data_IF_285975507740
#
_entry.id   IF_285975507740
#
_cell.length_a   1.000
_cell.length_b   1.000
_cell.length_c   1.000
_cell.angle_alpha   90.00
_cell.angle_beta   90.00
_cell.angle_gamma   90.00
#
_symmetry.space_group_name_H-M   'P 1'
#
loop_
_entity.id
_entity.type
_entity.pdbx_description
1 polymer ?
#
# COMPACT_ATOMS: atom_id res chain seq x y z
N UNK A 1 -23.08 -16.43 -64.66
CA UNK A 1 -23.74 -16.87 -63.35
C UNK A 1 -22.64 -16.38 -62.28
N UNK A 2 -23.26 -15.63 -61.11
CA UNK A 2 -21.82 -15.58 -60.43
C UNK A 2 -21.70 -16.80 -59.52
N UNK A 3 -20.21 -16.63 -59.78
CA UNK A 3 -19.49 -17.98 -59.46
C UNK A 3 -19.41 -17.86 -57.53
N UNK A 4 -19.18 -16.95 -57.54
CA UNK A 4 -18.69 -16.52 -55.94
C UNK A 4 -20.28 -15.87 -54.84
N UNK A 5 -20.08 -16.85 -53.79
CA UNK A 5 -20.79 -16.03 -52.98
C UNK A 5 -20.73 -14.59 -51.94
N UNK A 6 -21.70 -13.80 -51.99
CA UNK A 6 -21.70 -12.53 -51.99
C UNK A 6 -22.11 -12.21 -50.10
N UNK A 7 -21.12 -12.18 -49.80
CA UNK A 7 -20.98 -11.77 -48.31
C UNK A 7 -21.22 -10.20 -48.42
N UNK A 8 -22.46 -9.92 -47.10
CA UNK A 8 -22.92 -8.63 -47.02
C UNK A 8 -23.14 -8.24 -45.40
N UNK A 9 -23.57 -7.33 -45.18
CA UNK A 9 -23.59 -6.91 -43.98
C UNK A 9 -24.34 -5.87 -43.54
N UNK A 10 -25.47 -5.01 -43.40
CA UNK A 10 -26.43 -3.74 -42.62
C UNK A 10 -26.75 -3.72 -41.40
N UNK A 11 -25.65 -3.10 -40.52
CA UNK A 11 -25.64 -2.91 -39.21
C UNK A 11 -26.81 -1.47 -38.98
N UNK A 12 -26.99 -0.67 -39.67
CA UNK A 12 -28.00 0.00 -39.46
C UNK A 12 -29.24 -0.30 -39.65
N UNK A 13 -29.85 -1.46 -40.07
CA UNK A 13 -30.68 -2.42 -39.71
C UNK A 13 -30.88 -3.62 -38.95
N UNK A 14 -29.78 -3.86 -38.15
CA UNK A 14 -29.68 -5.22 -37.68
C UNK A 14 -29.40 -6.24 -37.77
N UNK A 15 -29.22 -6.03 -39.26
CA UNK A 15 -28.50 -7.24 -39.98
C UNK A 15 -27.01 -7.35 -40.05
N UNK A 16 -26.95 -8.62 -39.52
CA UNK A 16 -25.24 -9.08 -38.88
C UNK A 16 -24.69 -9.65 -40.38
N UNK A 17 -23.35 -9.97 -40.53
CA UNK A 17 -22.92 -10.60 -41.31
C UNK A 17 -23.20 -11.98 -42.54
N UNK A 18 -23.55 -11.48 -43.63
CA UNK A 18 -24.73 -12.99 -43.92
C UNK A 18 -24.04 -12.92 -45.38
N UNK A 19 -23.74 -14.27 -45.79
CA UNK A 19 -23.14 -14.78 -46.83
C UNK A 19 -24.46 -15.41 -47.78
N UNK A 20 -24.36 -14.89 -48.51
CA UNK A 20 -25.63 -15.52 -49.78
C UNK A 20 -25.11 -16.50 -50.95
N UNK A 21 -25.28 -17.85 -50.98
CA UNK A 21 -24.89 -18.52 -51.96
C UNK A 21 -25.42 -17.75 -53.67
N UNK A 22 -24.84 -18.20 -54.52
CA UNK A 22 -25.64 -17.73 -55.77
C UNK A 22 -26.59 -18.26 -56.38
N UNK A 23 -26.90 -19.63 -55.56
CA UNK A 23 -28.05 -20.24 -55.72
C UNK A 23 -29.42 -19.59 -54.67
N UNK A 24 -29.22 -18.86 -53.47
CA UNK A 24 -29.89 -18.03 -52.54
C UNK A 24 -29.98 -16.49 -52.97
N UNK A 25 -29.20 -15.96 -53.62
CA UNK A 25 -29.21 -14.99 -53.75
C UNK A 25 -30.83 -14.44 -54.63
N UNK A 26 -30.66 -15.60 -55.24
CA UNK A 26 -32.19 -15.04 -56.32
C UNK A 26 -34.09 -15.33 -55.69
N UNK A 27 -33.59 -16.18 -54.97
CA UNK A 27 -34.76 -16.47 -53.53
C UNK A 27 -34.77 -15.34 -52.40
N UNK A 28 -33.49 -14.74 -51.92
CA UNK A 28 -33.76 -13.75 -51.21
C UNK A 28 -34.17 -12.26 -51.73
N UNK A 29 -33.52 -12.16 -52.82
CA UNK A 29 -34.29 -11.14 -53.78
C UNK A 29 -35.55 -11.14 -53.86
N UNK A 30 -36.04 -12.24 -54.73
CA UNK A 30 -37.66 -12.77 -54.94
C UNK A 30 -38.71 -12.63 -53.30
N UNK A 31 -38.07 -12.98 -52.35
CA UNK A 31 -38.97 -12.94 -51.02
C UNK A 31 -38.90 -10.80 -50.46
N UNK A 32 -37.80 -10.25 -50.49
CA UNK A 32 -37.84 -9.35 -50.82
C UNK A 32 -38.59 -8.63 -51.82
N UNK A 33 -38.82 -9.04 -52.84
CA UNK A 33 -39.66 -8.53 -54.03
C UNK A 33 -41.28 -8.72 -53.26
N UNK A 34 -41.54 -10.07 -53.10
CA UNK A 34 -42.76 -10.26 -52.22
C UNK A 34 -43.21 -9.74 -51.38
N UNK A 35 -42.04 -9.01 -49.97
CA UNK A 35 -42.30 -8.79 -48.54
C UNK A 35 -42.99 -7.14 -49.18
N UNK A 36 -42.32 -6.62 -50.13
CA UNK A 36 -43.27 -5.09 -50.65
C UNK A 36 -44.44 -5.50 -51.22
N UNK A 37 -44.39 -6.47 -52.08
CA UNK A 37 -45.84 -6.54 -53.08
C UNK A 37 -46.67 -6.62 -51.60
N UNK A 38 -46.81 -7.12 -51.02
CA UNK A 38 -47.80 -8.00 -50.20
C UNK A 38 -48.20 -7.29 -48.80
N UNK A 39 -47.77 -6.19 -48.89
CA UNK A 39 -47.93 -5.37 -47.82
C UNK A 39 -49.33 -4.21 -48.05
N UNK A 40 -50.08 -4.26 -47.18
CA UNK A 40 -51.19 -3.91 -47.91
C UNK A 40 -51.66 -2.75 -47.71
N UNK A 41 -51.97 -1.31 -48.56
CA UNK A 41 -52.17 -0.13 -47.95
C UNK A 41 -50.77 0.58 -47.92
N UNK A 42 -49.69 0.18 -48.27
CA UNK A 42 -48.55 1.10 -48.34
C UNK A 42 -48.74 2.07 -49.60
N UNK A 43 -48.80 1.60 -50.71
CA UNK A 43 -49.54 2.66 -51.60
C UNK A 43 -50.24 3.17 -52.48
N UNK A 44 -50.83 3.52 -50.89
CA UNK A 44 -52.32 4.32 -50.66
C UNK A 44 -51.41 5.77 -50.74
N UNK A 45 -52.97 6.69 -50.87
CA UNK A 45 -52.59 8.19 -50.96
C UNK A 45 -52.26 8.68 -49.64
N UNK A 46 -51.18 8.76 -49.81
CA UNK A 46 -50.62 9.50 -48.08
C UNK A 46 -50.95 11.34 -47.95
N UNK A 47 -51.85 10.78 -46.92
CA UNK A 47 -52.93 11.82 -46.52
C UNK A 47 -52.17 12.55 -44.94
N UNK A 48 -51.51 13.63 -44.98
CA UNK A 48 -50.65 13.95 -43.53
C UNK A 48 -51.30 15.63 -43.74
N UNK A 49 -51.78 16.02 -42.32
CA UNK A 49 -51.55 17.42 -41.73
C UNK A 49 -52.81 18.08 -43.11
N UNK A 50 -53.90 17.74 -43.23
CA UNK A 50 -54.96 17.57 -44.08
C UNK A 50 -54.49 18.03 -45.39
N UNK A 51 -53.66 17.74 -46.09
CA UNK A 51 -53.08 17.86 -47.30
C UNK A 51 -52.79 16.18 -48.16
N UNK A 52 -53.28 15.79 -48.84
CA UNK A 52 -53.63 14.66 -50.17
C UNK A 52 -51.57 14.69 -50.85
N UNK A 53 -50.93 13.93 -50.38
CA UNK A 53 -49.73 14.02 -51.17
C UNK A 53 -49.72 13.15 -52.15
N UNK A 54 -50.81 12.35 -53.03
CA UNK A 54 -50.66 11.21 -53.91
C UNK A 54 -50.18 9.79 -53.12
N UNK A 55 -50.35 8.92 -54.19
CA UNK A 55 -49.47 7.82 -53.82
C UNK A 55 -47.95 7.77 -53.96
N UNK A 56 -47.28 7.15 -52.86
CA UNK A 56 -45.85 7.96 -52.69
C UNK A 56 -45.21 6.27 -54.02
N UNK A 57 -45.87 5.49 -53.89
CA UNK A 57 -44.74 4.50 -55.04
C UNK A 57 -44.64 3.52 -54.62
N UNK A 58 -44.14 3.16 -52.84
CA UNK A 58 -43.14 2.60 -52.51
C UNK A 58 -42.65 1.34 -53.00
N UNK A 59 -43.95 0.48 -52.79
CA UNK A 59 -43.52 -0.88 -53.16
C UNK A 59 -43.43 -1.16 -54.35
N UNK A 60 -44.10 -0.09 -55.27
CA UNK A 60 -43.93 -0.04 -56.99
C UNK A 60 -42.55 0.11 -57.30
N UNK A 61 -41.74 0.86 -56.51
CA UNK A 61 -40.26 1.76 -56.48
C UNK A 61 -39.21 0.16 -55.92
N UNK A 62 -39.58 -0.45 -54.94
CA UNK A 62 -38.77 -1.46 -54.71
C UNK A 62 -38.96 -2.82 -55.57
N UNK A 63 -39.73 -3.08 -55.94
CA UNK A 63 -40.31 -3.54 -56.92
C UNK A 63 -39.21 -3.66 -58.34
N UNK A 64 -39.93 -2.16 -59.14
CA UNK A 64 -38.94 -1.53 -60.14
C UNK A 64 -37.55 -2.07 -59.60
N UNK A 65 -36.85 -1.61 -58.80
CA UNK A 65 -35.37 -1.74 -58.31
C UNK A 65 -35.21 -3.05 -58.05
N UNK A 66 -35.59 -3.94 -57.42
CA UNK A 66 -35.40 -5.17 -57.37
C UNK A 66 -35.39 -5.99 -58.31
N UNK A 67 -36.08 -5.78 -59.68
CA UNK A 67 -36.57 -6.64 -60.62
C UNK A 67 -35.55 -6.14 -61.41
N UNK A 68 -34.50 -4.78 -61.54
CA UNK A 68 -33.84 -4.12 -61.88
C UNK A 68 -32.15 -5.03 -61.99
N UNK A 69 -32.54 -5.45 -60.40
CA UNK A 69 -31.04 -6.06 -59.81
C UNK A 69 -31.00 -7.26 -60.22
N UNK A 70 -32.64 -8.19 -60.40
CA UNK A 70 -32.43 -9.48 -61.25
C UNK A 70 -32.19 -9.30 -62.45
N UNK A 71 -32.43 -8.75 -63.32
CA UNK A 71 -31.93 -8.58 -64.41
C UNK A 71 -30.75 -8.15 -64.93
N UNK A 72 -29.93 -7.56 -63.80
CA UNK A 72 -28.47 -6.99 -64.05
C UNK A 72 -27.40 -8.55 -63.59
N UNK A 73 -28.44 -9.46 -63.10
CA UNK A 73 -27.43 -10.83 -62.32
C UNK A 73 -27.66 -11.98 -63.26
N UNK A 74 -28.97 -11.34 -64.32
CA UNK A 74 -28.56 -12.49 -65.21
C UNK A 74 -26.80 -12.00 -66.33
N UNK A 75 -26.76 -11.05 -66.21
CA UNK A 75 -25.57 -10.35 -66.97
C UNK A 75 -24.69 -10.43 -66.65
N UNK A 76 -24.32 -11.65 -65.43
CA UNK A 76 -23.13 -11.67 -63.94
C UNK A 76 -22.82 -10.15 -63.40
N UNK A 77 -23.59 -9.00 -63.46
CA UNK A 77 -23.58 -7.85 -62.94
C UNK A 77 -24.18 -7.97 -61.55
N UNK A 78 -23.55 -7.81 -60.32
CA UNK A 78 -23.52 -7.36 -59.11
C UNK A 78 -23.86 -6.43 -58.67
N UNK A 79 -23.68 -5.50 -59.58
CA UNK A 79 -23.48 -3.52 -58.86
C UNK A 79 -24.51 -3.02 -58.64
N UNK A 80 -25.72 -3.59 -59.13
CA UNK A 80 -27.00 -3.16 -58.62
C UNK A 80 -27.35 -3.57 -57.14
N UNK A 81 -27.09 -4.71 -56.86
CA UNK A 81 -27.11 -5.23 -55.84
C UNK A 81 -26.59 -5.13 -54.63
N UNK A 82 -25.29 -4.33 -54.68
CA UNK A 82 -24.14 -4.10 -53.66
C UNK A 82 -24.83 -2.18 -53.59
N UNK A 83 -25.36 -1.53 -54.80
CA UNK A 83 -25.59 -0.40 -54.53
C UNK A 83 -27.07 -0.38 -53.68
N UNK A 84 -27.98 -1.23 -53.48
CA UNK A 84 -29.29 -1.63 -52.79
C UNK A 84 -28.78 -1.49 -51.63
N UNK A 85 -28.03 -3.17 -51.17
CA UNK A 85 -27.06 -3.01 -49.80
C UNK A 85 -26.58 -2.01 -49.46
N UNK A 86 -25.95 -0.96 -49.54
CA UNK A 86 -25.45 0.64 -49.80
C UNK A 86 -26.21 1.35 -49.16
N UNK A 87 -27.03 1.14 -50.21
CA UNK A 87 -28.27 2.19 -49.90
C UNK A 87 -29.53 1.96 -48.52
N UNK A 88 -29.23 0.44 -48.30
CA UNK A 88 -30.06 0.05 -47.09
C UNK A 88 -28.47 0.38 -45.90
N UNK A 89 -27.77 0.58 -45.78
CA UNK A 89 -26.78 0.94 -44.81
C UNK A 89 -26.82 2.34 -44.88
N UNK A 90 -26.73 2.98 -45.85
CA UNK A 90 -27.34 4.76 -45.39
C UNK A 90 -28.41 4.87 -45.30
N UNK A 91 -29.80 3.96 -44.66
CA UNK A 91 -30.82 4.14 -44.41
C UNK A 91 -31.53 4.79 -45.59
N UNK A 92 -31.70 4.61 -46.62
CA UNK A 92 -32.01 5.14 -47.73
C UNK A 92 -32.96 4.59 -48.23
N UNK A 93 -32.63 3.07 -47.92
CA UNK A 93 -33.54 1.62 -48.53
C UNK A 93 -33.71 0.93 -47.24
N UNK A 94 -35.10 0.45 -47.47
CA UNK A 94 -35.21 -0.73 -46.60
C UNK A 94 -35.39 -2.40 -46.45
N UNK A 95 -34.99 -2.76 -45.87
CA UNK A 95 -34.48 -4.70 -45.80
C UNK A 95 -36.15 -5.59 -44.86
N UNK A 96 -36.35 -5.63 -46.03
CA UNK A 96 -37.53 -6.81 -45.02
C UNK A 96 -37.21 -7.84 -44.15
N UNK A 97 -36.17 -8.03 -44.07
CA UNK A 97 -35.43 -8.67 -42.88
C UNK A 97 -34.36 -7.96 -41.78
N UNK A 98 -34.63 -6.76 -42.05
CA UNK A 98 -34.25 -5.62 -40.98
C UNK A 98 -35.07 -5.16 -40.35
N UNK A 99 -34.60 -4.64 -39.00
CA UNK A 99 -35.76 -3.84 -37.88
C UNK A 99 -36.54 -3.30 -38.89
N UNK A 100 -36.44 -2.45 -39.20
CA UNK A 100 -37.09 -1.57 -40.02
C UNK A 100 -38.12 -1.66 -40.69
N UNK A 101 -37.85 -2.97 -41.57
CA UNK A 101 -38.95 -3.70 -42.22
C UNK A 101 -39.77 -4.37 -41.78
N UNK A 102 -38.99 -4.94 -40.38
CA UNK A 102 -40.25 -6.02 -39.48
C UNK A 102 -41.00 -4.92 -38.81
N UNK A 103 -40.83 -3.81 -38.27
CA UNK A 103 -41.27 -2.72 -38.02
C UNK A 103 -42.61 -1.98 -39.09
N UNK A 104 -42.49 -2.02 -40.04
CA UNK A 104 -43.17 -1.53 -41.21
C UNK A 104 -44.17 -2.52 -41.51
N UNK A 105 -43.93 -4.14 -41.09
CA UNK A 105 -44.71 -5.09 -41.53
C UNK A 105 -45.69 -5.39 -40.05
N UNK A 106 -45.20 -4.89 -38.97
CA UNK A 106 -45.81 -4.75 -37.47
C UNK A 106 -46.78 -3.96 -37.52
N UNK A 107 -46.12 -2.71 -37.61
CA UNK A 107 -47.38 -1.64 -37.76
C UNK A 107 -48.51 -1.78 -38.52
N UNK A 108 -48.48 -2.41 -39.68
CA UNK A 108 -49.39 -2.43 -40.80
C UNK A 108 -50.56 -3.78 -40.36
N UNK A 109 -49.80 -4.75 -39.68
CA UNK A 109 -50.30 -5.81 -38.76
C UNK A 109 -51.23 -5.38 -37.56
N UNK A 110 -51.11 -4.63 -36.99
CA UNK A 110 -51.53 -3.18 -36.32
C UNK A 110 -52.60 -2.42 -36.56
N UNK A 111 -52.81 -2.74 -38.05
CA UNK A 111 -53.58 -1.48 -38.66
C UNK A 111 -53.29 -0.01 -38.39
N UNK A 112 -51.98 0.27 -38.52
CA UNK A 112 -51.29 1.40 -38.28
C UNK A 112 -50.62 2.04 -39.64
N UNK A 113 -51.74 1.88 -40.69
CA UNK A 113 -51.48 2.00 -42.02
C UNK A 113 -50.20 3.52 -42.02
N UNK A 114 -50.84 4.65 -41.59
CA UNK A 114 -50.55 6.09 -41.50
C UNK A 114 -48.73 6.14 -41.01
N UNK A 115 -48.53 5.54 -39.87
CA UNK A 115 -47.18 5.30 -39.36
C UNK A 115 -45.98 4.28 -40.18
N UNK A 116 -46.98 3.39 -40.24
CA UNK A 116 -45.90 2.50 -41.62
C UNK A 116 -45.52 3.31 -43.00
N UNK A 117 -46.60 4.11 -43.65
CA UNK A 117 -46.50 4.22 -44.78
C UNK A 117 -45.36 5.39 -44.55
N UNK A 118 -45.40 6.03 -43.16
CA UNK A 118 -44.45 7.42 -43.10
C UNK A 118 -42.74 6.89 -42.68
N UNK A 119 -42.90 6.00 -41.91
CA UNK A 119 -41.77 4.74 -41.98
C UNK A 119 -40.98 4.40 -43.33
N UNK A 120 -41.95 3.94 -43.92
CA UNK A 120 -41.45 3.35 -44.98
C UNK A 120 -41.16 4.51 -45.75
N UNK A 121 -41.51 5.67 -45.88
CA UNK A 121 -41.11 7.18 -47.19
C UNK A 121 -39.63 7.43 -46.51
N UNK A 122 -39.55 7.82 -45.01
CA UNK A 122 -38.39 7.98 -44.32
C UNK A 122 -37.34 7.49 -44.82
N UNK A 123 -36.96 6.02 -44.94
CA UNK A 123 -36.38 5.22 -44.97
C UNK A 123 -35.74 4.70 -46.12
N UNK A 124 -36.95 4.77 -46.99
CA UNK A 124 -36.97 4.61 -48.84
C UNK A 124 -36.53 5.82 -49.66
N UNK A 125 -35.70 6.09 -49.38
CA UNK A 125 -35.13 7.90 -50.06
C UNK A 125 -34.66 7.59 -51.31
N UNK A 126 -33.63 6.70 -51.17
CA UNK A 126 -32.55 6.00 -52.21
C UNK A 126 -33.98 5.02 -53.47
N UNK A 127 -35.24 4.60 -52.92
CA UNK A 127 -35.76 3.75 -53.37
C UNK A 127 -36.83 4.35 -54.74
N UNK A 128 -37.50 5.69 -53.75
CA UNK A 128 -38.55 6.43 -53.73
C UNK A 128 -38.05 7.58 -54.48
N UNK A 129 -38.65 8.04 -55.36
CA UNK A 129 -38.65 9.29 -55.57
C UNK A 129 -40.00 10.52 -54.94
N UNK A 130 -39.52 10.58 -53.40
CA UNK A 130 -40.69 11.23 -52.58
C UNK A 130 -40.62 12.67 -53.10
N UNK A 131 -41.45 13.20 -53.29
CA UNK A 131 -41.65 15.13 -53.71
C UNK A 131 -41.06 15.36 -52.56
N UNK A 132 -40.47 16.78 -52.91
CA UNK A 132 -39.90 17.64 -52.14
C UNK A 132 -40.36 18.17 -51.07
N UNK A 133 -41.66 18.44 -50.88
CA UNK A 133 -42.32 18.75 -50.20
C UNK A 133 -42.66 17.88 -48.52
N UNK A 134 -42.29 16.19 -49.23
CA UNK A 134 -42.23 15.50 -48.60
C UNK A 134 -41.54 14.97 -47.62
N UNK A 135 -39.78 15.52 -48.35
CA UNK A 135 -38.87 15.09 -47.93
C UNK A 135 -38.18 16.28 -46.64
N UNK A 136 -38.92 17.54 -46.80
CA UNK A 136 -38.88 18.75 -45.90
C UNK A 136 -39.83 18.95 -45.09
N UNK A 137 -40.92 18.20 -45.31
CA UNK A 137 -41.63 17.99 -43.79
C UNK A 137 -41.07 16.78 -42.57
N UNK A 138 -40.60 16.02 -43.61
CA UNK A 138 -40.20 15.17 -42.45
C UNK A 138 -38.47 14.53 -41.97
N UNK A 139 -37.87 15.51 -42.95
CA UNK A 139 -36.34 15.64 -42.75
C UNK A 139 -35.92 15.62 -41.23
N UNK A 140 -36.41 16.34 -40.58
CA UNK A 140 -36.25 16.28 -38.77
C UNK A 140 -36.59 14.95 -38.10
N UNK A 141 -37.87 14.22 -38.76
CA UNK A 141 -38.78 13.07 -38.43
C UNK A 141 -37.07 11.86 -38.58
N UNK A 142 -36.88 12.14 -40.08
CA UNK A 142 -35.83 11.07 -40.18
C UNK A 142 -34.64 10.97 -39.02
N UNK A 143 -34.04 12.43 -39.04
CA UNK A 143 -33.45 12.44 -37.64
C UNK A 143 -33.43 11.44 -36.50
N UNK A 144 -34.53 11.98 -35.87
CA UNK A 144 -35.04 10.93 -35.13
C UNK A 144 -35.53 9.47 -34.46
N UNK A 145 -36.05 9.46 -35.83
CA UNK A 145 -36.38 7.39 -36.24
C UNK A 145 -34.97 7.22 -36.82
N UNK A 146 -33.91 7.48 -37.47
CA UNK A 146 -32.58 6.89 -36.93
C UNK A 146 -31.96 6.38 -35.86
N UNK A 147 -32.20 7.15 -34.76
CA UNK A 147 -32.14 6.95 -33.55
C UNK A 147 -32.80 5.84 -32.71
N UNK A 148 -34.06 5.69 -33.30
CA UNK A 148 -34.89 4.40 -32.63
C UNK A 148 -35.83 4.37 -33.69
N UNK A 149 -36.10 3.65 -34.65
CA UNK A 149 -37.41 3.26 -35.53
C UNK A 149 -38.34 2.88 -35.10
N UNK A 150 -38.72 2.25 -33.74
CA UNK A 150 -39.72 2.45 -33.09
C UNK A 150 -40.26 3.18 -32.32
N UNK A 151 -39.95 4.74 -32.50
CA UNK A 151 -40.59 6.03 -31.86
C UNK A 151 -41.74 6.51 -33.33
N UNK A 152 -43.02 6.16 -33.57
CA UNK A 152 -44.06 6.05 -34.40
C UNK A 152 -45.25 6.85 -33.75
N UNK A 153 -45.15 7.59 -32.82
CA UNK A 153 -46.27 8.52 -32.27
C UNK A 153 -45.36 9.79 -31.90
N UNK A 154 -46.27 10.89 -31.59
CA UNK A 154 -45.90 12.26 -30.48
C UNK A 154 -45.85 12.22 -29.08
N UNK A 155 -45.88 10.94 -28.78
CA UNK A 155 -46.25 10.38 -27.56
C UNK A 155 -44.86 9.88 -27.22
N UNK A 156 -44.03 8.88 -28.56
CA UNK A 156 -42.84 8.74 -28.33
C UNK A 156 -41.39 10.02 -28.04
N UNK A 157 -41.82 10.91 -29.29
CA UNK A 157 -41.53 11.66 -29.22
C UNK A 157 -40.96 12.93 -27.82
N UNK A 158 -41.95 13.20 -27.25
CA UNK A 158 -42.08 13.41 -25.65
C UNK A 158 -41.24 12.71 -24.66
N UNK A 159 -41.46 11.77 -24.99
CA UNK A 159 -40.77 10.45 -24.00
C UNK A 159 -39.15 10.90 -24.59
N UNK A 160 -39.12 10.77 -25.95
CA UNK A 160 -37.61 10.92 -26.20
C UNK A 160 -36.83 12.24 -25.87
N UNK A 161 -37.75 12.93 -25.77
CA UNK A 161 -36.59 14.84 -25.79
C UNK A 161 -36.86 14.98 -24.03
N UNK A 162 -37.76 14.33 -23.69
CA UNK A 162 -37.35 13.72 -21.74
C UNK A 162 -36.75 13.23 -21.42
N UNK A 163 -36.27 12.19 -22.22
CA UNK A 163 -35.26 11.10 -22.11
C UNK A 163 -33.90 11.84 -22.72
N UNK A 164 -33.65 12.37 -23.12
CA UNK A 164 -32.50 13.26 -23.60
C UNK A 164 -32.37 14.26 -22.78
N UNK A 165 -33.31 15.38 -22.05
CA UNK A 165 -33.29 16.15 -20.85
C UNK A 165 -32.73 15.69 -19.98
N UNK A 166 -33.21 14.05 -19.04
CA UNK A 166 -32.35 13.50 -17.90
C UNK A 166 -31.09 12.96 -18.73
N UNK A 167 -30.60 12.67 -19.77
CA UNK A 167 -29.60 12.30 -20.45
C UNK A 167 -28.61 13.23 -20.29
N UNK A 168 -28.69 14.55 -20.49
CA UNK A 168 -28.41 15.77 -20.64
C UNK A 168 -27.92 16.09 -19.13
N UNK A 169 -28.93 16.08 -17.76
CA UNK A 169 -28.91 16.24 -16.74
C UNK A 169 -27.78 15.42 -16.14
N UNK A 170 -28.25 13.93 -16.49
CA UNK A 170 -26.99 13.07 -16.21
C UNK A 170 -25.84 13.17 -16.68
N UNK A 171 -25.42 13.44 -17.63
CA UNK A 171 -24.18 13.86 -17.80
C UNK A 171 -23.43 14.91 -17.37
N UNK A 172 -24.48 16.02 -16.99
CA UNK A 172 -23.72 17.45 -16.45
C UNK A 172 -23.96 17.08 -14.51
N UNK A 173 -24.34 16.11 -14.34
CA UNK A 173 -23.95 15.60 -12.79
C UNK A 173 -22.71 14.50 -12.92
N UNK A 174 -23.08 13.87 -14.02
CA UNK A 174 -21.46 12.93 -13.66
C UNK A 174 -20.38 13.62 -14.66
N UNK A 175 -20.45 15.00 -14.97
CA UNK A 175 -19.05 15.68 -15.13
C UNK A 175 -18.60 16.27 -13.83
N UNK A 176 -19.92 16.57 -12.94
CA UNK A 176 -19.52 16.92 -11.94
C UNK A 176 -18.97 16.14 -11.20
N UNK A 177 -19.47 15.06 -10.67
CA UNK A 177 -19.23 13.90 -9.94
C UNK A 177 -17.81 13.28 -10.13
N UNK A 178 -17.50 13.47 -11.70
CA UNK A 178 -15.78 13.17 -12.12
C UNK A 178 -15.11 14.58 -11.31
N UNK A 179 -15.13 15.86 -11.77
CA UNK A 179 -14.68 16.78 -11.14
C UNK A 179 -14.01 16.52 -9.21
N UNK A 180 -14.99 16.12 -8.69
CA UNK A 180 -15.44 15.91 -7.65
C UNK A 180 -14.52 14.84 -7.04
N UNK A 181 -14.71 13.43 -8.16
CA UNK A 181 -13.59 12.27 -8.11
C UNK A 181 -12.17 12.86 -8.23
N UNK A 182 -12.00 13.68 -9.46
CA UNK A 182 -10.49 13.91 -9.47
C UNK A 182 -9.66 14.85 -8.22
N UNK A 183 -10.74 15.93 -7.87
CA UNK A 183 -10.47 16.63 -7.04
C UNK A 183 -9.69 16.02 -5.68
N UNK A 184 -11.11 14.99 -5.42
CA UNK A 184 -10.75 13.96 -3.88
C UNK A 184 -9.43 12.87 -3.92
N UNK A 185 -9.71 12.50 -5.22
CA UNK A 185 -7.74 11.65 -5.34
C UNK A 185 -7.05 12.55 -5.16
N UNK A 186 -6.90 13.56 -5.78
CA UNK A 186 -5.81 14.45 -5.59
C UNK A 186 -5.05 15.10 -3.74
N UNK A 187 -6.22 15.16 -3.46
CA UNK A 187 -6.48 15.41 -1.53
C UNK A 187 -5.76 14.13 -0.99
N UNK A 188 -6.62 13.24 -1.77
CA UNK A 188 -5.87 11.94 -1.05
C UNK A 188 -4.52 11.62 -1.35
N UNK A 189 -4.06 11.95 -2.46
CA UNK A 189 -2.78 11.82 -3.32
C UNK A 189 -1.88 12.47 -2.05
N UNK A 190 -1.96 14.25 -2.20
CA UNK A 190 -1.46 14.94 -0.82
C UNK A 190 -1.51 14.47 0.37
N UNK A 191 -2.73 13.58 0.80
CA UNK A 191 -2.58 13.32 2.08
C UNK A 191 -2.24 12.32 2.43
N UNK A 192 -1.71 11.58 1.59
CA UNK A 192 -0.85 10.35 1.52
C UNK A 192 0.75 10.56 1.62
N UNK A 193 0.98 11.57 0.66
CA UNK A 193 2.17 12.20 0.36
C UNK A 193 2.70 13.12 1.96
N UNK A 194 1.49 13.47 2.20
CA UNK A 194 2.11 13.82 3.63
C UNK A 194 1.86 12.84 4.69
N UNK A 195 1.62 11.72 4.70
CA UNK A 195 1.57 10.68 5.87
C UNK A 195 2.90 10.24 5.45
N UNK A 196 3.30 9.44 4.14
CA UNK A 196 4.54 9.04 4.40
C UNK A 196 5.24 9.85 4.73
N UNK A 197 5.92 11.52 3.67
CA UNK A 197 6.67 12.19 4.42
C UNK A 197 6.93 12.28 5.91
N UNK A 198 6.36 11.86 6.28
CA UNK A 198 5.61 12.14 7.92
C UNK A 198 6.61 10.89 8.67
N UNK A 199 6.13 9.83 8.44
CA UNK A 199 6.28 8.14 8.74
C UNK A 199 7.71 8.12 8.20
N UNK A 200 8.12 8.86 7.22
CA UNK A 200 9.56 8.19 6.75
C UNK A 200 10.53 8.99 7.52
N UNK A 201 10.35 10.43 7.91
CA UNK A 201 10.99 11.19 9.18
C UNK A 201 10.99 10.69 10.37
N UNK A 202 9.96 10.13 11.20
CA UNK A 202 9.17 9.42 12.57
C UNK A 202 10.36 8.37 12.13
N UNK A 203 10.11 7.16 11.33
CA UNK A 203 11.19 6.21 10.74
C UNK A 203 12.62 6.33 11.07
N UNK A 204 13.03 7.58 10.41
CA UNK A 204 14.94 8.45 10.49
C UNK A 204 15.09 8.48 11.52
N UNK A 205 14.16 9.08 12.66
CA UNK A 205 14.11 9.48 13.73
C UNK A 205 14.43 8.40 14.59
N UNK A 206 13.54 7.79 14.47
CA UNK A 206 13.79 6.33 15.38
C UNK A 206 15.01 5.48 15.11
N UNK A 207 15.10 5.78 13.82
CA UNK A 207 16.94 4.62 13.45
C UNK A 207 18.15 5.44 14.19
N UNK A 208 17.68 6.85 14.45
CA UNK A 208 19.21 7.42 14.61
C UNK A 208 19.07 7.67 16.05
N UNK A 209 17.76 7.33 16.81
CA UNK A 209 17.75 7.25 18.43
C UNK A 209 18.02 6.21 18.58
N UNK A 210 18.18 4.80 17.82
CA UNK A 210 18.27 3.72 18.10
C UNK A 210 19.67 3.18 17.78
N UNK A 211 20.30 3.81 16.58
CA UNK A 211 21.53 3.48 16.17
C UNK A 211 22.48 4.87 17.48
N UNK A 212 22.07 5.74 17.81
CA UNK A 212 22.61 6.79 19.44
C UNK A 212 22.64 6.01 20.30
N UNK A 213 21.07 5.41 20.45
CA UNK A 213 20.87 4.73 22.30
C UNK A 213 21.65 3.22 22.15
N UNK A 214 21.75 2.23 21.19
CA UNK A 214 22.14 0.72 21.23
C UNK A 214 23.55 1.07 21.64
N UNK A 215 24.59 1.59 20.63
CA UNK A 215 25.73 1.82 20.66
C UNK A 215 26.64 2.74 21.84
N UNK A 216 25.82 3.57 22.56
CA UNK A 216 26.03 4.21 24.15
C UNK A 216 25.72 3.37 25.43
N UNK A 217 24.60 2.38 24.99
CA UNK A 217 24.66 1.52 26.66
C UNK A 217 25.32 0.28 26.69
N UNK A 218 26.14 -0.09 25.56
CA UNK A 218 26.95 -0.91 25.62
C UNK A 218 27.98 -0.69 26.67
N UNK A 219 28.84 0.78 26.87
CA UNK A 219 29.88 0.83 27.64
C UNK A 219 29.11 1.01 29.10
N UNK A 220 28.28 1.78 29.59
CA UNK A 220 27.18 1.96 30.93
C UNK A 220 27.28 0.73 31.10
N UNK A 221 26.47 -0.37 30.70
CA UNK A 221 26.32 -1.44 30.87
C UNK A 221 27.65 -2.70 31.53
N UNK A 222 28.27 -2.24 30.64
CA UNK A 222 29.93 -2.92 30.76
C UNK A 222 30.54 -2.23 32.38
N UNK A 223 30.42 -1.18 32.55
CA UNK A 223 30.98 -0.75 33.75
C UNK A 223 29.81 -0.67 34.78
N UNK A 224 29.11 -0.59 34.94
CA UNK A 224 28.31 -1.25 36.00
C UNK A 224 28.13 -2.86 35.97
N UNK A 225 28.07 -3.83 35.23
CA UNK A 225 28.73 -5.42 35.46
C UNK A 225 30.14 -5.13 36.16
N UNK A 226 31.11 -4.66 35.55
CA UNK A 226 32.52 -4.43 36.46
C UNK A 226 32.69 -3.97 38.07
N UNK A 227 31.65 -2.75 37.85
CA UNK A 227 31.29 -2.16 39.24
C UNK A 227 30.82 -3.31 40.25
N UNK A 228 29.60 -4.21 40.10
CA UNK A 228 28.86 -5.29 40.63
C UNK A 228 29.77 -6.39 40.47
N UNK A 229 30.81 -6.82 40.04
CA UNK A 229 31.86 -7.89 40.09
C UNK A 229 32.80 -7.27 41.28
N UNK A 230 33.29 -6.27 41.07
CA UNK A 230 34.27 -5.56 42.17
C UNK A 230 33.84 -5.51 43.65
N UNK A 231 32.33 -5.01 43.46
CA UNK A 231 31.70 -4.68 44.76
C UNK A 231 31.07 -6.33 45.29
N UNK A 232 30.91 -7.46 44.79
CA UNK A 232 30.67 -8.45 45.44
C UNK A 232 31.94 -9.10 45.70
N UNK A 233 33.36 -9.10 44.95
CA UNK A 233 34.79 -9.56 45.49
C UNK A 233 35.02 -8.64 46.99
N UNK A 234 34.92 -7.05 46.69
CA UNK A 234 35.16 -6.85 48.49
C UNK A 234 34.28 -7.01 49.09
N UNK A 235 32.84 -7.34 48.93
CA UNK A 235 32.00 -7.85 50.13
C UNK A 235 32.49 -9.02 51.06
N UNK A 236 32.94 -10.35 49.63
CA UNK A 236 33.72 -11.33 50.20
C UNK A 236 34.56 -11.15 51.09
N UNK A 237 35.91 -10.37 50.81
CA UNK A 237 36.43 -9.96 51.23
C UNK A 237 36.58 -9.14 52.45
N UNK A 238 35.27 -8.42 53.05
CA UNK A 238 35.09 -7.93 53.77
C UNK A 238 34.31 -9.03 55.01
N UNK A 239 33.91 -9.68 54.72
CA UNK A 239 33.54 -10.84 55.46
C UNK A 239 34.60 -11.82 55.34
N UNK A 240 35.44 -12.04 54.82
CA UNK A 240 36.35 -12.88 55.39
C UNK A 240 37.66 -12.13 56.52
N UNK A 241 37.91 -11.22 55.92
CA UNK A 241 38.26 -9.82 57.21
C UNK A 241 37.72 -10.20 58.45
N UNK A 242 36.09 -10.24 58.70
CA UNK A 242 35.55 -10.14 59.75
C UNK A 242 35.62 -11.45 60.29
N UNK A 243 35.37 -13.03 59.67
CA UNK A 243 35.91 -14.12 60.07
C UNK A 243 37.10 -14.47 60.52
N UNK A 244 38.12 -13.86 60.08
CA UNK A 244 39.42 -14.01 60.64
C UNK A 244 39.78 -13.35 61.88
N UNK A 245 39.16 -12.10 61.89
CA UNK A 245 39.42 -11.53 62.76
C UNK A 245 38.09 -11.84 64.07
N UNK A 246 37.23 -12.68 64.03
CA UNK A 246 35.92 -12.45 64.76
C UNK A 246 36.60 -14.35 65.46
N UNK A 247 36.48 -15.05 64.47
CA UNK A 247 36.76 -16.83 64.67
C UNK A 247 37.55 -17.43 65.80
N UNK A 248 39.06 -17.00 66.04
CA UNK A 248 40.03 -16.88 66.70
C UNK A 248 39.62 -16.39 68.09
N UNK A 249 38.82 -15.23 68.18
CA UNK A 249 38.69 -14.99 69.50
C UNK A 249 37.38 -15.23 69.43
N UNK A 250 36.82 -15.80 69.36
CA UNK A 250 35.59 -16.60 69.81
C UNK A 250 35.78 -18.69 69.65
N UNK A 251 37.02 -18.75 69.34
CA UNK A 251 37.58 -20.33 69.69
C UNK A 251 38.59 -19.87 71.16
N UNK A 252 38.99 -19.11 71.16
CA UNK A 252 39.91 -18.90 72.27
C UNK A 252 38.85 -18.88 73.89
N UNK A 253 37.70 -17.92 73.10
CA UNK A 253 36.91 -17.91 74.54
C UNK A 253 35.88 -18.89 74.85
N UNK A 254 35.74 -20.21 73.58
CA UNK A 254 35.13 -21.03 74.21
C UNK A 254 36.06 -22.22 74.64
N UNK A 255 36.92 -21.87 73.98
CA UNK A 255 37.90 -23.23 74.52
C UNK A 255 38.83 -22.60 75.27
N UNK A 256 38.46 -21.75 76.71
CA UNK A 256 39.68 -20.85 77.57
C UNK A 256 40.53 -21.90 77.99
N UNK A 257 39.84 -23.02 78.77
CA UNK A 257 40.63 -24.17 79.40
C UNK A 257 41.57 -24.61 78.61
N UNK A 258 41.48 -24.84 77.24
CA UNK A 258 42.55 -25.89 76.82
C UNK A 258 43.61 -24.86 76.20
N UNK A 259 43.84 -23.67 76.42
CA UNK A 259 44.46 -22.40 76.04
C UNK A 259 44.88 -21.79 77.22
N UNK A 260 44.23 -22.11 78.56
CA UNK A 260 44.71 -21.61 79.91
C UNK A 260 45.98 -22.49 79.77
N UNK A 261 45.94 -24.19 79.99
CA UNK A 261 46.72 -25.30 79.88
C UNK A 261 47.79 -25.21 79.38
N UNK A 262 47.47 -24.78 77.90
CA UNK A 262 48.77 -24.52 76.77
C UNK A 262 49.61 -23.51 77.38
N UNK A 263 48.98 -22.42 77.71
CA UNK A 263 50.21 -21.42 77.83
C UNK A 263 50.71 -21.92 79.58
N UNK A 264 50.04 -22.62 80.38
CA UNK A 264 51.08 -23.15 81.67
C UNK A 264 51.98 -24.40 81.29
N UNK A 265 51.67 -25.15 80.51
CA UNK A 265 52.93 -26.09 79.71
C UNK A 265 53.43 -25.79 79.01
N UNK A 266 53.64 -23.93 78.36
CA UNK A 266 54.70 -23.78 77.96
C UNK A 266 55.68 -23.13 78.90
N UNK A 267 55.07 -22.47 79.85
CA UNK A 267 55.72 -21.61 81.33
C UNK A 267 56.05 -22.39 81.64
N UNK A 268 55.62 -23.81 82.38
CA UNK A 268 56.47 -24.71 82.90
C UNK A 268 57.16 -25.24 82.55
N UNK A 269 57.47 -25.81 80.85
CA UNK A 269 59.21 -26.09 80.26
C UNK A 269 59.85 -25.01 80.19
N UNK A 270 59.74 -23.83 80.19
CA UNK A 270 60.35 -22.66 80.28
C UNK A 270 60.93 -22.20 81.86
N UNK A 271 60.44 -23.06 83.00
CA UNK A 271 61.17 -22.91 84.21
C UNK A 271 61.32 -21.49 84.96
N UNK A 272 60.25 -20.34 83.95
CA UNK A 272 59.91 -19.30 84.54
C UNK A 272 61.02 -18.24 83.64
N UNK A 273 61.89 -18.67 83.48
CA UNK A 273 62.10 -17.57 82.40
C UNK A 273 61.70 -17.61 81.09
N UNK A 274 61.41 -16.71 80.52
CA UNK A 274 60.83 -16.53 78.92
C UNK A 274 62.36 -16.96 78.12
N UNK A 275 61.94 -17.91 77.40
CA UNK A 275 63.25 -18.66 76.52
C UNK A 275 62.83 -17.79 75.17
N UNK A 276 63.93 -17.31 74.25
CA UNK A 276 64.08 -17.06 72.96
C UNK A 276 62.76 -18.38 72.04
N UNK A 277 62.95 -19.58 72.62
CA UNK A 277 62.29 -20.48 72.12
C UNK A 277 60.74 -20.45 72.27
N UNK A 278 60.43 -20.26 73.62
CA UNK A 278 58.66 -19.89 73.81
C UNK A 278 58.17 -18.68 72.87
N UNK A 279 59.30 -17.59 72.89
CA UNK A 279 58.13 -16.55 72.02
C UNK A 279 58.38 -16.92 71.05
N UNK A 280 59.11 -17.52 69.86
CA UNK A 280 59.01 -17.53 68.66
C UNK A 280 57.44 -18.44 68.39
N UNK A 281 57.17 -19.44 68.86
CA UNK A 281 56.41 -20.46 68.71
C UNK A 281 55.07 -19.28 69.06
N UNK A 282 55.00 -18.16 69.69
CA UNK A 282 53.82 -17.31 69.66
C UNK A 282 53.69 -16.24 68.30
N UNK A 283 55.46 -15.55 68.30
CA UNK A 283 55.29 -14.57 68.20
C UNK A 283 55.42 -14.66 66.21
N UNK A 284 55.28 -16.34 65.78
CA UNK A 284 56.04 -15.76 64.33
C UNK A 284 54.79 -16.48 63.58
N UNK A 285 53.48 -17.36 64.54
CA UNK A 285 51.98 -17.25 64.12
C UNK A 285 51.35 -16.17 64.35
N UNK A 286 51.38 -15.18 64.88
CA UNK A 286 50.85 -13.57 64.80
C UNK A 286 51.54 -12.76 64.08
N UNK A 287 52.49 -12.78 63.76
CA UNK A 287 53.36 -11.84 62.19
C UNK A 287 52.59 -12.68 60.83
N UNK A 288 52.47 -13.78 61.06
CA UNK A 288 52.09 -14.84 59.34
C UNK A 288 50.65 -14.16 59.56
N UNK A 289 49.94 -14.31 60.84
CA UNK A 289 48.07 -13.67 60.65
C UNK A 289 48.15 -12.57 60.70
N UNK A 290 48.71 -11.59 60.98
CA UNK A 290 49.02 -10.05 60.50
C UNK A 290 49.38 -9.65 59.43
N UNK A 291 50.01 -10.69 58.80
CA UNK A 291 50.53 -10.48 57.23
C UNK A 291 48.97 -11.06 56.36
N UNK A 292 48.68 -11.70 56.81
CA UNK A 292 47.32 -12.49 56.00
C UNK A 292 46.24 -11.52 56.23
N UNK A 293 45.80 -11.01 57.17
CA UNK A 293 44.75 -10.18 57.62
C UNK A 293 45.02 -8.42 56.28
N UNK A 294 46.32 -7.83 56.47
CA UNK A 294 47.30 -6.58 55.89
C UNK A 294 46.76 -7.52 54.31
N UNK A 295 46.56 -8.82 53.61
CA UNK A 295 46.62 -9.32 52.37
C UNK A 295 45.09 -9.49 51.85
N UNK A 296 44.03 -9.70 52.85
CA UNK A 296 42.69 -9.31 53.01
C UNK A 296 42.28 -8.22 53.04
N UNK A 297 43.00 -7.37 53.82
CA UNK A 297 42.46 -5.69 53.70
C UNK A 297 42.96 -4.99 52.01
N UNK A 298 44.07 -5.57 52.06
CA UNK A 298 44.58 -5.02 50.71
C UNK A 298 43.67 -5.47 49.23
N UNK A 299 43.21 -6.58 49.46
CA UNK A 299 42.07 -7.15 48.24
C UNK A 299 41.02 -6.28 48.57
N UNK A 300 40.77 -6.34 49.88
CA UNK A 300 38.81 -5.29 49.95
C UNK A 300 39.26 -3.73 49.35
N UNK A 301 39.96 -2.99 49.99
CA UNK A 301 40.47 -2.04 49.14
C UNK A 301 40.65 -2.03 48.02
N UNK A 302 41.74 -2.92 47.36
CA UNK A 302 41.94 -2.91 45.81
C UNK A 302 40.11 -2.93 45.05
N UNK A 303 39.76 -3.77 45.37
CA UNK A 303 37.84 -4.16 44.63
C UNK A 303 37.58 -3.11 44.99
N UNK A 304 37.68 -1.84 46.12
CA UNK A 304 36.65 -0.72 46.51
C UNK A 304 36.86 0.04 45.43
N UNK A 305 37.97 0.74 45.31
CA UNK A 305 38.48 1.73 44.49
C UNK A 305 38.06 0.74 42.31
N UNK A 306 38.28 -0.01 42.59
CA UNK A 306 37.89 -0.52 41.46
C UNK A 306 36.45 -0.15 40.86
N UNK A 307 35.57 -0.58 42.00
CA UNK A 307 33.55 -0.36 42.19
C UNK A 307 33.88 1.03 41.92
N UNK A 308 34.52 1.96 42.64
CA UNK A 308 33.99 3.24 42.73
C UNK A 308 34.63 3.83 41.49
N UNK A 309 35.42 3.43 41.25
CA UNK A 309 36.03 4.08 39.62
C UNK A 309 35.26 3.50 38.21
N UNK A 310 34.71 2.20 38.70
CA UNK A 310 33.73 2.19 37.40
C UNK A 310 32.43 2.66 37.73
N UNK A 311 31.71 3.02 38.67
CA UNK A 311 30.40 3.76 38.99
C UNK A 311 30.39 5.07 38.83
N UNK A 312 31.93 5.83 38.90
CA UNK A 312 32.21 7.24 38.19
C UNK A 312 32.28 7.06 36.67
N UNK A 313 32.59 6.10 36.15
CA UNK A 313 32.64 6.16 34.62
C UNK A 313 31.48 5.62 34.19
N UNK A 314 30.34 4.68 34.92
CA UNK A 314 29.25 4.26 34.66
C UNK A 314 28.35 5.81 34.57
N UNK A 315 28.42 6.73 35.59
CA UNK A 315 27.40 8.23 35.42
C UNK A 315 28.42 9.09 34.59
N UNK A 316 29.59 8.97 33.70
CA UNK A 316 29.69 9.79 33.45
C UNK A 316 29.33 9.41 31.87
N UNK A 317 29.57 8.21 31.67
CA UNK A 317 28.81 7.37 30.26
C UNK A 317 26.95 7.71 30.10
N UNK A 318 26.62 8.05 31.29
CA UNK A 318 24.91 8.25 31.19
C UNK A 318 25.09 9.64 30.97
N UNK A 319 25.44 10.88 31.85
CA UNK A 319 25.64 12.09 31.83
C UNK A 319 26.16 12.88 30.08
N UNK A 320 26.98 11.75 29.86
CA UNK A 320 27.26 11.90 28.15
C UNK A 320 26.19 11.68 27.14
N UNK A 321 25.26 10.62 27.45
CA UNK A 321 24.25 10.38 26.95
C UNK A 321 23.36 11.29 27.12
N UNK A 322 23.09 11.40 28.01
CA UNK A 322 22.03 12.60 28.44
C UNK A 322 22.20 14.00 27.81
N UNK A 323 23.53 14.20 27.88
CA UNK A 323 23.69 15.57 27.40
C UNK A 323 23.81 15.81 25.86
N UNK A 324 24.32 15.09 25.25
CA UNK A 324 24.01 14.34 23.68
C UNK A 324 22.82 14.08 22.81
N UNK A 325 21.71 13.54 23.69
CA UNK A 325 20.56 13.21 23.67
C UNK A 325 19.90 14.80 23.30
N UNK A 326 20.16 16.25 24.16
CA UNK A 326 19.85 17.04 23.93
C UNK A 326 20.29 17.82 22.66
N UNK A 327 20.10 17.82 21.51
CA UNK A 327 20.51 18.34 20.01
C UNK A 327 20.41 20.17 20.82
N UNK A 328 19.93 21.07 21.98
CA UNK A 328 19.60 22.15 21.80
C UNK A 328 20.79 22.71 22.94
N UNK A 329 22.06 21.66 23.61
CA UNK A 329 22.85 21.74 24.25
C UNK A 329 24.20 21.84 22.99
N UNK A 330 24.61 22.52 22.20
CA UNK A 330 25.60 22.27 21.55
C UNK A 330 27.57 22.55 22.21
N UNK A 331 27.16 20.94 22.60
CA UNK A 331 28.47 20.50 23.07
C UNK A 331 29.71 20.30 21.92
N UNK A 332 30.62 21.43 22.13
CA UNK A 332 31.42 22.17 21.14
C UNK A 332 32.34 20.51 20.79
N UNK A 333 32.93 20.28 19.80
CA UNK A 333 33.72 18.82 19.83
C UNK A 333 34.73 18.56 20.61
N UNK A 334 35.53 19.81 21.34
CA UNK A 334 36.88 19.96 22.06
C UNK A 334 36.05 18.61 23.19
N UNK A 335 34.72 19.49 24.04
CA UNK A 335 34.24 18.60 25.18
C UNK A 335 33.85 17.38 25.01
N UNK A 336 33.36 16.79 23.82
CA UNK A 336 33.13 15.74 23.74
C UNK A 336 34.65 14.58 24.06
N UNK A 337 35.34 15.65 22.89
CA UNK A 337 37.00 14.19 23.07
C UNK A 337 37.56 14.65 24.47
N UNK A 338 37.12 15.42 25.62
CA UNK A 338 37.52 15.35 27.21
C UNK A 338 37.01 14.11 27.30
N UNK A 339 35.19 14.54 27.32
CA UNK A 339 35.20 13.24 28.20
C UNK A 339 34.89 11.73 27.80
N UNK A 340 35.10 11.57 26.67
CA UNK A 340 36.08 10.43 25.87
C UNK A 340 36.76 10.15 26.32
N UNK A 341 38.00 10.74 26.58
CA UNK A 341 39.54 10.49 27.32
C UNK A 341 39.22 10.36 28.50
N UNK A 342 38.05 10.92 29.36
CA UNK A 342 38.28 10.79 30.69
C UNK A 342 37.03 9.28 30.92
N UNK A 343 36.83 8.56 30.04
CA UNK A 343 36.03 7.42 29.60
C UNK A 343 36.70 6.27 29.56
N UNK A 344 37.84 6.50 28.89
CA UNK A 344 39.10 5.45 28.18
C UNK A 344 40.14 5.24 29.02
N UNK A 345 40.07 6.78 29.71
CA UNK A 345 41.53 6.43 30.75
C UNK A 345 42.12 4.84 31.11
N UNK A 346 43.20 4.50 31.29
CA UNK A 346 43.39 3.44 32.01
C UNK A 346 43.12 3.63 33.27
N UNK A 347 42.97 2.72 34.35
CA UNK A 347 42.31 2.87 35.76
C UNK A 347 43.92 2.78 36.17
N UNK A 348 44.36 3.56 37.26
CA UNK A 348 44.95 3.91 38.31
C UNK A 348 45.33 2.89 38.68
N UNK A 349 47.05 2.35 38.25
CA UNK A 349 47.46 1.10 38.85
C UNK A 349 47.84 1.08 40.00
N UNK A 350 47.19 0.08 41.21
CA UNK A 350 47.54 -0.12 42.55
C UNK A 350 47.50 1.06 43.32
N UNK A 351 46.69 0.73 44.78
CA UNK A 351 46.94 1.57 45.53
C UNK A 351 48.58 2.02 45.97
N UNK A 352 49.25 2.74 46.18
CA UNK A 352 50.98 3.13 46.30
C UNK A 352 51.01 2.50 47.78
N UNK A 353 52.03 1.16 47.62
CA UNK A 353 52.27 0.46 49.10
C UNK A 353 52.96 2.03 50.12
N UNK A 354 52.07 2.06 51.30
CA UNK A 354 52.60 2.63 52.26
C UNK A 354 53.23 2.30 53.16
N UNK A 355 54.73 2.03 52.75
CA UNK A 355 55.62 1.48 53.65
C UNK A 355 54.79 1.60 55.21
N UNK A 356 55.64 0.47 56.10
CA UNK A 356 55.59 1.03 56.91
C UNK A 356 55.47 2.13 57.84
N UNK A 357 54.57 2.62 58.77
CA UNK A 357 55.16 3.90 59.40
C UNK A 357 56.19 3.66 59.76
N UNK A 358 57.11 4.63 59.42
CA UNK A 358 58.24 5.18 60.05
C UNK A 358 58.87 5.18 61.29
N UNK A 359 57.72 4.84 62.32
CA UNK A 359 57.85 5.19 63.65
C UNK A 359 58.51 3.92 64.51
N UNK A 360 58.64 3.12 63.65
CA UNK A 360 58.91 1.57 64.68
C UNK A 360 60.52 1.34 64.61
N UNK A 361 61.27 1.82 63.45
CA UNK A 361 62.74 1.93 63.40
C UNK A 361 63.41 2.77 63.93
N UNK A 362 62.88 3.92 63.85
CA UNK A 362 63.61 5.37 65.06
C UNK A 362 63.54 4.31 66.80
N UNK A 363 62.71 3.87 67.31
CA UNK A 363 62.42 2.98 68.76
C UNK A 363 63.44 1.95 68.86
N UNK A 364 64.50 1.37 67.74
CA UNK A 364 65.58 0.15 68.27
C UNK A 364 66.70 0.83 67.85
N UNK A 365 67.04 2.36 67.31
CA UNK A 365 67.85 2.54 67.61
C UNK A 365 68.44 3.68 68.67
N UNK A 366 68.21 3.84 69.50
CA UNK A 366 68.34 4.64 70.58
C UNK A 366 69.24 3.60 72.44
#
# INVERSE_FOLDING_TARGET
MIEQAITWECRSQGIGKTTLEPNELIPWLNDEMAFWRDLPGIDQDYVSANRNYGSPGIAQGYQRRIGAILSSLRDNDASGFNSFIQAAEEQKAVLSKGKIGQQIARLIAEQQLHSAQMLALVFSEGVVTARAEIKEAYGLLKIVLQFNPNVATTADIVSASESLRIASNTATSMKQARLDAEVSLDEMRDAFAKYVDEKTRELNDLHELYEKHLVLQGPSRHWQKVASTANRYAFFALVAFVVLLAAPALLIALEWSAVSGYIDHVLDITKGTISVASLVVFTVPVLAYGWLLKHVSRIFAQNLLIASDAEHRRVMAITFLGLAKRKSVGIAEQDRALILNALFRPAPTSPQEEGPPLGLLEFIKK
#
